data_IF_874480056516
#
_entry.id   IF_874480056516
#
_cell.length_a   1.000
_cell.length_b   1.000
_cell.length_c   1.000
_cell.angle_alpha   90.00
_cell.angle_beta   90.00
_cell.angle_gamma   90.00
#
_symmetry.space_group_name_H-M   'P 1'
#
loop_
_entity.id
_entity.type
_entity.pdbx_description
1 polymer ?
#
# COMPACT_ATOMS: atom_id res chain seq x y z
N UNK A 1 33.50 1.54 -12.51
CA UNK A 1 32.61 1.64 -11.24
C UNK A 1 30.94 1.86 -11.17
N UNK A 2 30.62 1.20 -10.69
CA UNK A 2 29.24 1.36 -10.73
C UNK A 2 28.04 2.01 -9.94
N UNK A 3 27.40 3.37 -10.85
CA UNK A 3 26.91 4.25 -10.01
C UNK A 3 25.07 3.45 -9.97
N UNK A 4 24.74 2.53 -9.12
CA UNK A 4 23.50 2.61 -8.88
C UNK A 4 22.17 3.65 -8.71
N UNK A 5 21.39 3.16 -9.64
CA UNK A 5 20.13 4.20 -9.79
C UNK A 5 19.19 3.69 -8.30
N UNK A 6 19.27 4.94 -7.10
CA UNK A 6 18.62 4.89 -6.27
C UNK A 6 17.24 4.81 -6.04
N UNK A 7 16.61 3.52 -6.13
CA UNK A 7 15.34 3.21 -5.85
C UNK A 7 14.73 4.18 -4.88
N UNK A 8 13.71 5.34 -5.17
CA UNK A 8 13.20 5.58 -4.42
C UNK A 8 12.63 4.50 -3.31
N UNK A 9 12.89 4.53 -1.85
CA UNK A 9 12.20 3.90 -0.90
C UNK A 9 10.89 3.55 -1.00
N UNK A 10 10.16 3.13 -0.82
CA UNK A 10 8.93 2.71 -0.90
C UNK A 10 8.58 3.01 0.30
N UNK A 11 8.09 4.64 0.89
CA UNK A 11 7.54 4.73 1.97
C UNK A 11 6.56 3.62 2.27
N UNK A 12 6.26 2.83 3.15
CA UNK A 12 5.11 1.86 3.10
C UNK A 12 4.29 2.53 4.74
N UNK A 13 3.52 3.11 4.59
CA UNK A 13 2.48 3.21 6.01
C UNK A 13 1.86 2.27 6.42
N UNK A 14 1.94 2.46 7.71
CA UNK A 14 0.72 1.70 8.57
C UNK A 14 -0.17 2.11 8.47
N UNK A 15 -1.47 1.38 7.96
CA UNK A 15 -2.55 1.03 8.17
C UNK A 15 -3.46 0.23 8.69
N UNK A 16 -5.08 0.45 9.02
CA UNK A 16 -5.76 -0.35 9.13
C UNK A 16 -6.99 -0.56 7.64
N UNK A 17 -7.16 -2.21 7.41
CA UNK A 17 -8.14 -2.48 6.55
C UNK A 17 -9.75 -1.72 6.74
N UNK A 18 -10.17 -0.76 6.12
CA UNK A 18 -11.87 -1.35 6.29
C UNK A 18 -12.55 -1.52 5.92
N UNK A 19 -12.47 -3.03 5.52
CA UNK A 19 -13.30 -4.05 4.63
C UNK A 19 -13.22 -5.22 6.10
N UNK A 20 -11.62 -5.62 6.54
CA UNK A 20 -11.61 -6.85 7.70
C UNK A 20 -10.56 -5.92 9.23
N UNK A 21 -10.47 -5.11 9.34
CA UNK A 21 -10.34 -3.98 10.71
C UNK A 21 -9.01 -4.94 11.10
N UNK A 22 -7.79 -5.46 10.01
CA UNK A 22 -6.68 -5.67 10.11
C UNK A 22 -5.52 -4.68 9.86
N UNK A 23 -4.54 -4.92 10.43
CA UNK A 23 -3.47 -3.77 10.73
C UNK A 23 -2.29 -4.45 9.25
N UNK A 24 -2.26 -3.51 8.24
CA UNK A 24 -1.39 -3.63 6.90
C UNK A 24 -0.59 -2.41 6.56
N UNK A 25 0.33 -2.88 5.47
CA UNK A 25 1.44 -1.97 5.17
C UNK A 25 0.90 -1.47 3.96
N UNK A 26 0.63 -0.45 3.57
CA UNK A 26 0.32 0.48 2.19
C UNK A 26 1.40 1.44 1.64
N UNK A 27 1.36 1.48 0.39
CA UNK A 27 2.17 2.65 -0.42
C UNK A 27 1.89 3.87 -0.22
N UNK A 28 0.78 3.77 0.51
CA UNK A 28 -0.15 5.24 0.69
C UNK A 28 -0.38 5.80 1.71
N UNK A 29 -0.61 6.70 1.95
CA UNK A 29 -1.15 7.50 3.41
C UNK A 29 -2.47 7.28 3.33
N UNK A 30 -2.63 6.49 4.40
CA UNK A 30 -4.14 6.63 4.59
C UNK A 30 -5.17 7.97 4.98
N UNK A 31 -6.00 8.45 4.50
CA UNK A 31 -6.49 9.48 4.74
C UNK A 31 -8.01 9.22 4.81
N UNK A 32 -8.28 10.22 6.35
CA UNK A 32 -9.62 10.71 6.87
C UNK A 32 -10.81 10.58 6.19
N UNK A 33 -10.84 10.06 4.73
CA UNK A 33 -11.82 10.36 4.30
C UNK A 33 -12.01 8.76 2.92
N UNK A 34 -10.91 8.37 3.00
CA UNK A 34 -10.63 7.21 1.73
C UNK A 34 -10.24 5.55 2.83
N UNK A 35 -11.19 4.98 2.37
CA UNK A 35 -10.84 3.19 2.97
C UNK A 35 -10.00 2.96 2.02
N UNK A 36 -9.01 2.32 3.27
CA UNK A 36 -7.84 1.11 3.21
C UNK A 36 -8.07 0.12 2.96
N UNK A 37 -7.83 -0.52 1.97
CA UNK A 37 -7.84 -1.91 2.16
C UNK A 37 -6.45 -2.28 1.66
N UNK A 38 -6.10 -3.72 2.21
CA UNK A 38 -5.00 -4.78 2.54
C UNK A 38 -5.11 -5.36 1.04
N UNK A 39 -3.72 -5.85 0.83
CA UNK A 39 -3.98 -6.72 -0.30
C UNK A 39 -4.49 -7.46 -0.81
N UNK A 40 -5.11 -8.42 0.51
CA UNK A 40 -6.37 -9.53 0.21
C UNK A 40 -7.50 -9.10 -0.07
N UNK A 41 -8.06 -7.79 0.81
CA UNK A 41 -9.33 -7.29 0.53
C UNK A 41 -9.22 -6.62 -0.40
N UNK A 42 -8.36 -5.75 -1.22
CA UNK A 42 -7.67 -5.01 -2.56
C UNK A 42 -7.52 -5.97 -3.78
N UNK A 43 -8.75 -6.66 -4.23
CA UNK A 43 -8.80 -6.84 -5.88
C UNK A 43 -8.01 -6.10 -6.76
N UNK A 44 -6.79 -6.12 -6.97
CA UNK A 44 -6.58 -5.52 -8.37
C UNK A 44 -7.65 -6.03 -9.57
N UNK A 45 -7.93 -5.23 -9.93
CA UNK A 45 -8.75 -5.16 -11.09
C UNK A 45 -7.65 -5.60 -12.44
N UNK A 46 -6.90 -6.43 -11.77
CA UNK A 46 -5.74 -6.92 -13.29
C UNK A 46 -6.65 -7.60 -14.12
N UNK A 47 -6.70 -6.96 -15.02
CA UNK A 47 -7.40 -7.57 -16.20
C UNK A 47 -6.34 -7.93 -17.46
N UNK A 48 -6.53 -9.09 -17.21
CA UNK A 48 -5.83 -10.38 -18.54
C UNK A 48 -4.44 -10.41 -18.46
#
# INVERSE_FOLDING_TARGET
MTEEGGRPEREMHDAVCAKCGKPCKVPFKPTEGRPVYCRDCFKPRSRF
#
